data_IF_248314510266
#
_entry.id   IF_248314510266
#
_cell.length_a   1.000
_cell.length_b   1.000
_cell.length_c   1.000
_cell.angle_alpha   90.00
_cell.angle_beta   90.00
_cell.angle_gamma   90.00
#
_symmetry.space_group_name_H-M   'P 1'
#
loop_
_entity.id
_entity.type
_entity.pdbx_description
1 polymer ?
#
# COMPACT_ATOMS: atom_id res chain seq x y z
N UNK A 1 -13.85 4.75 15.11
CA UNK A 1 -13.79 5.38 14.18
C UNK A 1 -13.32 4.98 12.81
N UNK A 2 -13.88 4.19 11.64
CA UNK A 2 -13.45 3.85 10.91
C UNK A 2 -12.49 5.09 10.18
N UNK A 3 -11.49 4.60 9.51
CA UNK A 3 -10.33 5.68 9.19
C UNK A 3 -10.99 5.75 7.62
N UNK A 4 -11.41 7.45 7.25
CA UNK A 4 -11.47 6.95 5.74
C UNK A 4 -10.77 6.67 4.91
N UNK A 5 -11.24 6.01 3.91
CA UNK A 5 -11.08 5.04 2.19
C UNK A 5 -9.86 5.89 1.80
N UNK A 6 -8.62 6.12 1.76
CA UNK A 6 -7.76 6.68 0.70
C UNK A 6 -7.82 6.26 -0.61
N UNK A 7 -8.58 7.43 -1.76
CA UNK A 7 -8.56 6.71 -3.02
C UNK A 7 -7.21 6.36 -3.62
N UNK A 8 -6.11 7.66 -3.39
CA UNK A 8 -4.42 7.46 -4.00
C UNK A 8 -3.89 5.86 -3.50
N UNK A 9 -3.64 6.22 -2.16
CA UNK A 9 -3.56 4.18 -2.12
C UNK A 9 -3.91 3.86 -1.94
N UNK A 10 -4.98 3.34 -2.75
CA UNK A 10 -6.13 1.97 -3.07
C UNK A 10 -5.85 2.03 -5.17
N UNK A 11 -5.25 3.31 -5.17
CA UNK A 11 -5.11 3.39 -6.72
C UNK A 11 -3.49 2.94 -6.59
N UNK A 12 -2.83 3.22 -5.97
CA UNK A 12 -1.18 2.29 -6.07
C UNK A 12 -1.07 1.37 -5.88
N UNK A 13 -2.05 0.69 -4.96
CA UNK A 13 -1.53 -0.95 -4.72
C UNK A 13 -2.31 -1.76 -5.59
N UNK A 14 -3.33 -1.00 -6.39
CA UNK A 14 -4.28 -2.02 -7.02
C UNK A 14 -3.54 -1.84 -8.36
N UNK A 15 -2.60 -1.12 -8.61
CA UNK A 15 -1.58 -1.06 -10.00
C UNK A 15 -0.45 -1.94 -9.46
N UNK A 16 0.14 -2.27 -8.68
CA UNK A 16 1.02 -2.78 -8.48
C UNK A 16 0.34 -4.02 -8.11
N UNK A 17 -0.88 -4.73 -7.97
CA UNK A 17 -1.24 -6.08 -7.92
C UNK A 17 -1.75 -6.85 -9.19
N UNK A 18 -1.97 -5.81 -10.02
CA UNK A 18 -2.14 -6.28 -11.46
C UNK A 18 -1.08 -6.54 -12.32
N UNK A 19 0.29 -5.95 -11.76
CA UNK A 19 1.66 -6.77 -11.86
C UNK A 19 1.50 -8.10 -11.82
N UNK A 20 0.85 -8.36 -10.90
CA UNK A 20 0.95 -10.17 -10.01
C UNK A 20 2.03 -9.91 -9.59
N UNK A 21 2.67 -8.95 -8.96
CA UNK A 21 4.41 -8.88 -8.10
C UNK A 21 3.73 -8.66 -6.54
N UNK A 22 4.20 -9.49 -5.46
CA UNK A 22 4.44 -9.75 -4.69
C UNK A 22 5.09 -9.33 -4.15
N UNK A 23 5.72 -7.68 -3.17
CA UNK A 23 6.49 -7.04 -2.56
C UNK A 23 6.78 -6.70 -1.76
N UNK A 24 7.88 -6.68 -0.81
CA UNK A 24 7.63 -6.49 0.67
C UNK A 24 7.77 -4.66 1.23
N UNK A 25 8.08 -4.35 0.24
CA UNK A 25 7.86 -2.96 -0.15
C UNK A 25 8.10 -2.33 -1.44
N UNK A 26 7.83 -0.59 -1.62
CA UNK A 26 7.71 -0.51 -2.96
C UNK A 26 8.63 0.25 -2.77
N UNK A 27 9.53 1.18 -4.48
CA UNK A 27 9.94 1.48 -4.72
C UNK A 27 9.46 2.76 -4.94
N UNK A 28 10.27 3.69 -5.15
CA UNK A 28 9.99 4.99 -5.57
C UNK A 28 9.57 5.57 -7.04
N UNK A 29 10.12 4.01 -7.96
CA UNK A 29 9.31 3.99 -9.37
C UNK A 29 8.16 3.39 -9.19
N UNK A 30 7.46 2.67 -8.26
CA UNK A 30 6.72 2.61 -7.91
C UNK A 30 5.25 3.25 -7.49
N UNK A 31 5.81 4.75 -6.98
CA UNK A 31 5.41 5.47 -6.36
C UNK A 31 5.09 6.58 -7.35
N UNK A 32 5.88 6.74 -8.50
CA UNK A 32 5.86 7.80 -9.55
C UNK A 32 4.37 7.67 -10.12
N UNK A 33 4.09 9.10 -10.01
CA UNK A 33 2.87 9.58 -10.89
C UNK A 33 1.85 9.24 -9.68
N UNK A 34 1.71 9.22 -8.59
CA UNK A 34 0.76 9.30 -7.69
C UNK A 34 0.74 10.48 -6.88
N UNK A 35 -0.66 10.65 -6.43
CA UNK A 35 -0.47 11.91 -5.34
C UNK A 35 -0.54 11.46 -4.07
N UNK A 36 0.27 11.10 -3.77
CA UNK A 36 0.60 10.40 -2.18
C UNK A 36 1.13 11.69 -1.04
N UNK A 37 0.75 11.54 0.45
CA UNK A 37 1.01 12.12 0.86
C UNK A 37 2.46 11.43 1.63
N UNK A 38 3.60 12.20 2.88
CA UNK A 38 4.68 11.52 2.79
C UNK A 38 3.93 10.20 3.85
N UNK A 39 3.17 10.57 4.83
CA UNK A 39 2.89 8.90 5.86
C UNK A 39 2.80 8.38 4.98
N UNK A 40 1.54 8.27 3.10
CA UNK A 40 1.73 7.00 2.33
C UNK A 40 2.65 6.59 1.86
N UNK A 41 3.68 7.03 1.19
CA UNK A 41 4.55 6.90 0.84
C UNK A 41 5.72 6.31 2.08
N UNK A 42 6.02 6.88 3.06
CA UNK A 42 6.39 6.14 4.30
C UNK A 42 6.16 4.71 4.52
N UNK A 43 4.69 4.89 4.13
CA UNK A 43 3.73 3.17 4.91
C UNK A 43 4.55 2.46 3.69
N UNK A 44 3.92 2.70 2.44
CA UNK A 44 4.28 1.82 1.10
C UNK A 44 5.93 1.45 0.88
N UNK A 45 7.03 2.59 1.19
CA UNK A 45 8.33 2.04 1.27
C UNK A 45 8.69 1.36 2.40
N UNK A 46 8.31 1.14 3.29
CA UNK A 46 8.62 0.42 4.60
C UNK A 46 7.71 -0.80 4.61
N UNK A 47 6.70 -0.83 4.10
CA UNK A 47 5.66 -2.43 3.75
C UNK A 47 4.84 -2.01 5.24
N UNK A 48 4.93 -0.71 6.05
CA UNK A 48 3.95 -1.14 7.49
C UNK A 48 2.74 -0.71 7.60
N UNK A 49 2.54 -2.60 7.39
CA UNK A 49 1.14 -2.60 7.39
C UNK A 49 -0.05 -2.20 8.21
N UNK A 50 -0.08 -1.80 9.43
CA UNK A 50 -0.72 -1.13 10.53
C UNK A 50 -0.70 0.45 9.77
N UNK A 51 0.29 0.90 9.57
CA UNK A 51 -0.22 2.41 9.38
C UNK A 51 -0.87 2.39 7.52
N UNK A 52 -0.49 1.37 6.81
CA UNK A 52 -1.23 1.22 5.87
C UNK A 52 -3.30 0.87 6.27
N UNK A 53 -2.94 0.18 7.24
CA UNK A 53 -4.66 0.04 7.71
C UNK A 53 -5.16 1.41 7.94
N UNK A 54 -4.46 2.08 9.02
CA UNK A 54 -5.00 3.41 9.60
C UNK A 54 -4.88 4.77 8.68
N UNK A 55 -4.05 4.76 7.49
CA UNK A 55 -3.91 6.07 6.43
C UNK A 55 -5.25 5.15 5.24
N UNK A 56 -6.36 4.00 5.64
CA UNK A 56 -7.16 3.63 5.05
C UNK A 56 -7.15 2.82 3.63
N UNK A 57 -6.32 2.39 3.70
CA UNK A 57 -5.75 1.46 2.63
C UNK A 57 -7.09 0.28 2.43
N UNK A 58 -6.69 -0.57 1.22
CA UNK A 58 -7.95 -1.51 1.14
C UNK A 58 -7.35 -2.93 2.04
N UNK A 59 -7.84 -3.35 3.17
CA UNK A 59 -7.60 -4.88 3.55
C UNK A 59 -6.75 -5.86 2.52
N UNK A 60 -7.83 -6.13 1.67
CA UNK A 60 -7.18 -7.23 0.81
C UNK A 60 -6.37 -6.39 -0.48
N UNK A 61 -6.12 -5.42 -0.56
CA UNK A 61 -4.79 -4.91 -1.70
C UNK A 61 -3.97 -4.86 -0.79
N UNK A 62 -3.85 -4.50 0.73
CA UNK A 62 -2.55 -4.81 1.42
C UNK A 62 -1.66 -6.05 1.59
N UNK A 63 -2.55 -6.74 1.64
CA UNK A 63 -2.29 -8.57 2.01
C UNK A 63 -2.03 -8.99 0.25
N UNK A 64 -2.47 -8.46 -1.37
CA UNK A 64 -2.11 -8.81 -1.97
C UNK A 64 -1.13 -8.81 -2.57
N UNK A 65 -0.66 -7.56 -2.04
CA UNK A 65 0.50 -6.38 -2.56
C UNK A 65 1.85 -7.12 -1.48
N UNK A 66 1.49 -7.28 -0.17
CA UNK A 66 2.60 -7.53 0.65
C UNK A 66 2.14 -8.70 1.25
N UNK A 67 1.97 -9.53 0.74
CA UNK A 67 2.08 -10.60 0.99
C UNK A 67 3.01 -11.68 2.07
N UNK A 68 4.39 -11.11 1.77
CA UNK A 68 5.27 -11.95 2.53
C UNK A 68 5.65 -11.45 3.70
N UNK A 69 4.80 -10.04 3.77
CA UNK A 69 4.76 -9.96 5.39
C UNK A 69 3.41 -10.52 6.39
N UNK A 70 2.77 -10.91 5.98
CA UNK A 70 1.58 -12.02 6.65
C UNK A 70 2.14 -12.96 7.02
N UNK A 71 2.61 -13.21 8.43
CA UNK A 71 3.38 -14.77 8.76
C UNK A 71 1.83 -15.80 8.55
N UNK A 72 2.25 -16.19 8.10
CA UNK A 72 0.93 -17.58 8.31
C UNK A 72 1.06 -18.71 9.72
#
# INVERSE_FOLDING_TARGET
MTPAVSYPLNKVLTAVARQHAMKPALTDEDLVGHTLSDAERAALKTGDIDALYRLGANPYLIRRVFRARFKI
#
